data_IF_973774428076
#
_entry.id   IF_973774428076
#
_cell.length_a   1.000
_cell.length_b   1.000
_cell.length_c   1.000
_cell.angle_alpha   90.00
_cell.angle_beta   90.00
_cell.angle_gamma   90.00
#
_symmetry.space_group_name_H-M   'P 1'
#
loop_
_entity.id
_entity.type
_entity.pdbx_description
1 polymer ?
#
# COMPACT_ATOMS: atom_id res chain seq x y z
N UNK A 1 6.61 -13.68 4.62
CA UNK A 1 4.91 -13.42 4.34
C UNK A 1 3.79 -12.63 4.39
N UNK A 2 4.03 -12.03 5.89
CA UNK A 2 3.57 -11.03 6.47
C UNK A 2 4.09 -9.59 5.87
N UNK A 3 5.23 -8.62 5.10
CA UNK A 3 5.21 -7.76 5.00
C UNK A 3 4.29 -7.12 3.88
N UNK A 4 4.62 -8.05 2.67
CA UNK A 4 3.57 -7.71 1.25
C UNK A 4 2.44 -7.25 1.76
N UNK A 5 1.42 -7.91 2.33
CA UNK A 5 0.34 -7.77 2.82
C UNK A 5 0.18 -5.92 3.74
N UNK A 6 0.98 -6.37 4.56
CA UNK A 6 0.93 -5.14 5.35
C UNK A 6 1.14 -3.95 4.23
N UNK A 7 2.27 -3.78 3.50
CA UNK A 7 2.89 -2.72 2.56
C UNK A 7 1.43 -2.03 2.35
N UNK A 8 0.86 -3.32 1.56
CA UNK A 8 -0.39 -2.84 0.39
C UNK A 8 -1.63 -2.25 1.83
N UNK A 9 -1.63 -2.64 2.77
CA UNK A 9 -2.79 -2.59 3.56
C UNK A 9 -2.35 -0.85 4.15
N UNK A 10 -1.39 -0.75 4.57
CA UNK A 10 -0.53 1.03 4.60
C UNK A 10 -0.88 1.47 3.37
N UNK A 11 -0.31 1.21 2.13
CA UNK A 11 -0.96 1.72 0.93
C UNK A 11 -1.95 2.43 0.67
N UNK A 12 -3.11 1.45 0.62
CA UNK A 12 -4.59 2.03 0.98
C UNK A 12 -4.58 3.11 2.25
N UNK A 13 -4.42 2.78 3.19
CA UNK A 13 -4.30 4.07 4.31
C UNK A 13 -4.10 4.78 4.28
N UNK A 14 -2.77 4.77 3.47
CA UNK A 14 -1.84 6.29 2.82
C UNK A 14 -3.16 7.26 1.75
N UNK A 15 -3.61 5.69 0.44
CA UNK A 15 -4.55 6.72 -0.18
C UNK A 15 -5.82 7.49 0.37
N UNK A 16 -6.44 6.80 1.48
CA UNK A 16 -7.72 7.39 2.26
C UNK A 16 -7.21 8.79 2.33
N UNK A 17 -6.17 8.80 3.37
CA UNK A 17 -5.51 9.92 3.68
C UNK A 17 -5.32 10.88 2.62
N UNK A 18 -4.80 10.61 1.40
CA UNK A 18 -4.63 11.63 0.33
C UNK A 18 -5.76 11.90 0.34
N UNK A 19 -7.12 11.29 -0.21
CA UNK A 19 -8.06 11.28 -0.26
C UNK A 19 -8.58 12.38 0.36
N UNK A 20 -8.78 12.31 1.73
CA UNK A 20 -9.48 13.28 2.70
C UNK A 20 -8.64 14.31 3.17
N UNK A 21 -7.24 14.77 2.28
CA UNK A 21 -6.54 15.71 3.01
C UNK A 21 -7.25 17.05 2.45
N UNK A 22 -6.95 18.07 3.86
CA UNK A 22 -7.26 19.36 3.32
C UNK A 22 -6.35 20.11 3.21
N UNK A 23 -5.46 19.69 2.70
CA UNK A 23 -3.97 20.93 1.67
C UNK A 23 -3.64 19.88 0.99
N UNK A 24 -3.27 20.80 -0.82
CA UNK A 24 -2.65 19.87 -1.62
C UNK A 24 -1.32 19.30 -1.16
N UNK A 25 -0.35 19.92 -0.10
CA UNK A 25 0.85 19.64 -0.05
C UNK A 25 0.57 18.38 1.10
N UNK A 26 -0.19 17.89 1.86
CA UNK A 26 -0.85 16.59 2.64
C UNK A 26 -0.74 15.66 1.58
N UNK A 27 -2.05 16.05 0.55
CA UNK A 27 -2.07 15.11 -0.15
C UNK A 27 -1.21 14.56 -1.23
N UNK A 28 0.03 15.31 -1.42
CA UNK A 28 1.07 15.19 -1.80
C UNK A 28 2.10 14.52 -1.25
N UNK A 29 1.87 14.38 0.00
CA UNK A 29 2.75 13.42 1.10
C UNK A 29 2.03 12.31 1.26
N UNK A 30 1.37 11.88 1.08
CA UNK A 30 0.54 10.81 1.45
C UNK A 30 0.12 10.05 0.05
N UNK A 31 -0.15 10.59 -1.15
CA UNK A 31 0.21 10.22 -2.51
C UNK A 31 1.51 9.35 -2.71
N UNK A 32 2.84 10.45 -1.99
CA UNK A 32 4.11 9.68 -2.31
C UNK A 32 4.44 8.32 -1.26
N UNK A 33 3.81 8.67 -0.49
CA UNK A 33 3.76 7.33 0.31
C UNK A 33 2.97 6.54 -0.11
N UNK A 34 1.86 6.44 -0.40
CA UNK A 34 1.36 5.00 -0.77
C UNK A 34 1.67 4.89 -1.84
N UNK A 35 2.42 5.55 -3.32
CA UNK A 35 3.59 5.07 -3.98
C UNK A 35 4.40 4.23 -3.99
N UNK A 36 5.22 4.96 -3.08
CA UNK A 36 6.54 4.26 -2.16
C UNK A 36 6.11 2.47 -1.84
N UNK A 37 4.98 2.35 -1.26
CA UNK A 37 4.73 1.38 -0.45
C UNK A 37 4.06 0.47 -1.37
N UNK A 38 3.84 0.97 -2.63
CA UNK A 38 2.62 -0.25 -3.81
C UNK A 38 4.21 -0.54 -4.24
N UNK A 39 5.28 0.44 -4.40
CA UNK A 39 6.16 -0.27 -6.12
C UNK A 39 7.27 -0.82 -4.85
N UNK A 40 7.13 -0.99 -3.26
CA UNK A 40 7.48 -2.33 -2.51
C UNK A 40 6.99 -2.99 -2.59
N UNK A 41 5.72 -3.44 -2.65
CA UNK A 41 4.87 -4.57 -2.80
C UNK A 41 4.99 -5.50 -4.07
N UNK A 42 5.10 -4.17 -5.37
CA UNK A 42 5.23 -4.76 -6.57
C UNK A 42 6.53 -6.02 -6.76
N UNK A 43 8.00 -4.73 -6.36
CA UNK A 43 9.10 -5.40 -6.14
C UNK A 43 8.77 -7.12 -5.96
N UNK A 44 8.39 -7.53 -4.52
CA UNK A 44 8.38 -8.49 -3.65
C UNK A 44 7.57 -9.46 -4.31
N UNK A 45 6.43 -9.16 -4.60
CA UNK A 45 5.60 -9.89 -5.56
C UNK A 45 6.68 -10.61 -7.13
N UNK A 46 6.77 -9.54 -7.93
CA UNK A 46 7.69 -9.67 -9.16
C UNK A 46 9.18 -10.19 -8.78
N UNK A 47 9.48 -11.01 -7.12
CA UNK A 47 10.25 -11.45 -6.79
C UNK A 47 10.09 -12.92 -6.77
N UNK A 48 8.78 -13.13 -6.81
CA UNK A 48 8.65 -14.55 -6.08
C UNK A 48 6.95 -14.43 -6.74
N UNK A 49 6.92 -14.69 -7.76
CA UNK A 49 5.21 -14.27 -8.47
C UNK A 49 4.43 -15.92 -8.65
N UNK A 50 5.08 -16.72 -8.01
CA UNK A 50 4.33 -17.85 -7.69
C UNK A 50 4.36 -18.03 -5.98
N UNK A 51 4.40 -17.42 -5.61
CA UNK A 51 4.66 -17.50 -3.76
C UNK A 51 2.68 -17.68 -3.72
N UNK A 52 2.75 -18.34 -2.60
CA UNK A 52 1.21 -17.98 -1.93
C UNK A 52 1.07 -16.69 -1.04
N UNK A 53 0.29 -15.98 -1.25
CA UNK A 53 0.48 -15.01 -0.75
C UNK A 53 -1.03 -14.61 0.09
N UNK A 54 -0.66 -14.25 1.41
CA UNK A 54 -2.42 -14.14 1.97
C UNK A 54 -2.80 -12.90 1.98
N UNK A 55 -4.05 -12.77 1.22
CA UNK A 55 -4.46 -11.55 0.88
C UNK A 55 -5.76 -11.11 1.49
N UNK A 56 -6.25 -12.37 2.62
CA UNK A 56 -7.12 -11.51 3.94
C UNK A 56 -6.72 -10.55 4.63
N UNK A 57 -5.66 -9.97 4.49
CA UNK A 57 -5.58 -9.24 5.96
C UNK A 57 -5.69 -7.57 4.70
N UNK A 58 -5.94 -7.62 3.28
CA UNK A 58 -6.73 -6.49 2.58
C UNK A 58 -8.19 -6.59 2.55
N UNK A 59 -8.69 -7.63 3.07
CA UNK A 59 -10.36 -7.68 3.15
C UNK A 59 -10.53 -6.74 4.30
N UNK A 60 -10.99 -5.42 3.98
CA UNK A 60 -11.61 -4.92 5.46
C UNK A 60 -13.31 -5.02 4.80
N UNK A 61 -13.86 -5.75 5.66
CA UNK A 61 -15.80 -4.87 5.31
C UNK A 61 -15.39 -3.61 6.50
#
# INVERSE_FOLDING_TARGET
MTELTLCLKRAREEVLLALGADSPEDERLHRKRADLLTAEAVRDIDREPDAPHDWSLLATT
#
